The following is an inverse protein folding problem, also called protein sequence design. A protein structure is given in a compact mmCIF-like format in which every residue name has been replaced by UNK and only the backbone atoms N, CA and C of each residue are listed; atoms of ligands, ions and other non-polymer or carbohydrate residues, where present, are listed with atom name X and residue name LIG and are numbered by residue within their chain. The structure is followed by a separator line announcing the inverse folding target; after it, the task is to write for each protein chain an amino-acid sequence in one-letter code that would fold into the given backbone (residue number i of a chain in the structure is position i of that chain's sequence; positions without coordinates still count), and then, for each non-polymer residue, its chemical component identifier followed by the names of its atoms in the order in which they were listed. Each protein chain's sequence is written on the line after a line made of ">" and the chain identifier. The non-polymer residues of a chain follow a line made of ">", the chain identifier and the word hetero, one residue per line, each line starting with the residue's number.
data_IF_517038762974
#
_entry.id   IF_517038762974
#
_cell.length_a   1.000
_cell.length_b   1.000
_cell.length_c   1.000
_cell.angle_alpha   90.00
_cell.angle_beta   90.00
_cell.angle_gamma   90.00
#
_symmetry.space_group_name_H-M   'P 1'
#
loop_
_entity.id
_entity.type
_entity.pdbx_description
1 polymer ?
#
# COMPACT_ATOMS: atom_id res chain seq x y z
N UNK A 1 -31.27 -12.07 25.42
CA UNK A 1 -29.95 -10.43 25.60
C UNK A 1 -29.62 -10.24 23.87
N UNK A 2 -29.79 -9.02 23.68
CA UNK A 2 -29.89 -9.02 22.09
C UNK A 2 -28.12 -8.36 22.16
N UNK A 3 -27.43 -8.84 20.79
CA UNK A 3 -26.30 -8.52 20.43
C UNK A 3 -26.23 -7.54 20.71
N UNK A 4 -26.61 -6.28 20.36
CA UNK A 4 -26.49 -4.98 20.84
C UNK A 4 -26.29 -4.60 21.77
N UNK A 5 -26.45 -5.49 22.49
CA UNK A 5 -26.45 -5.53 24.80
C UNK A 5 -24.97 -5.86 25.12
N UNK A 6 -24.33 -6.11 24.02
CA UNK A 6 -22.40 -6.46 24.49
C UNK A 6 -21.73 -5.32 23.71
N UNK A 7 -22.90 -4.33 22.84
CA UNK A 7 -21.81 -2.81 22.38
C UNK A 7 -21.30 -2.08 23.69
N UNK A 8 -20.06 -1.55 23.90
CA UNK A 8 -19.13 -0.92 24.27
C UNK A 8 -19.63 0.46 24.36
N UNK A 9 -19.18 1.68 24.85
CA UNK A 9 -19.92 2.77 24.81
C UNK A 9 -19.29 3.52 23.28
N UNK A 10 -19.95 4.35 22.87
CA UNK A 10 -19.80 4.64 21.56
C UNK A 10 -19.19 6.17 21.81
N UNK A 11 -19.52 6.84 23.03
CA UNK A 11 -19.15 8.10 23.39
C UNK A 11 -17.21 7.80 23.37
N UNK A 12 -17.16 9.23 22.76
CA UNK A 12 -15.30 8.97 22.06
C UNK A 12 -14.80 8.92 21.15
N UNK A 13 -15.79 8.18 20.50
CA UNK A 13 -15.51 7.57 18.87
C UNK A 13 -15.17 8.29 18.26
N UNK A 14 -14.00 8.18 17.42
CA UNK A 14 -13.25 9.22 16.37
C UNK A 14 -13.40 8.64 15.31
N UNK A 15 -13.77 9.51 13.98
CA UNK A 15 -13.30 8.81 12.69
C UNK A 15 -11.62 8.20 12.40
N UNK A 16 -11.10 7.96 11.95
CA UNK A 16 -9.64 7.58 11.50
C UNK A 16 -9.35 8.56 10.88
N UNK A 17 -8.23 9.35 10.73
CA UNK A 17 -7.95 10.02 10.04
C UNK A 17 -6.24 9.88 9.61
N UNK A 18 -5.74 10.68 8.41
CA UNK A 18 -4.46 10.58 7.98
C UNK A 18 -3.51 11.04 8.52
N UNK A 19 -2.19 10.54 8.56
CA UNK A 19 -1.23 10.56 9.05
C UNK A 19 -0.52 11.96 8.66
N UNK A 20 0.39 13.38 9.53
CA UNK A 20 0.78 14.36 8.80
C UNK A 20 1.73 13.90 7.37
N UNK A 21 1.77 14.54 6.45
CA UNK A 21 2.65 14.42 4.92
C UNK A 21 4.30 14.74 5.30
N UNK A 22 4.65 14.43 4.25
CA UNK A 22 6.27 14.48 4.56
C UNK A 22 7.07 14.26 5.51
N UNK A 23 6.88 13.29 6.58
CA UNK A 23 7.63 12.55 7.23
C UNK A 23 7.60 11.46 7.27
N UNK A 24 8.57 10.56 7.37
CA UNK A 24 8.96 9.22 7.43
C UNK A 24 8.36 8.51 8.40
N UNK A 25 7.18 7.26 7.95
CA UNK A 25 6.66 6.32 8.63
C UNK A 25 6.87 4.81 8.47
N UNK A 26 6.52 3.94 9.50
CA UNK A 26 6.85 2.49 9.29
C UNK A 26 5.40 2.24 9.12
N UNK A 27 5.43 1.66 7.89
CA UNK A 27 4.08 1.00 7.65
C UNK A 27 4.53 -0.77 7.37
N UNK A 28 2.75 -1.30 7.34
CA UNK A 28 2.90 -2.74 7.38
C UNK A 28 1.38 -3.26 6.34
N UNK A 29 2.23 -3.99 5.50
CA UNK A 29 1.19 -4.85 4.30
C UNK A 29 -0.02 -5.54 5.56
N UNK A 30 -1.01 -5.17 5.24
CA UNK A 30 -2.06 -5.60 5.96
C UNK A 30 -2.88 -6.44 4.78
N UNK A 31 -2.56 -6.12 3.26
CA UNK A 31 -3.04 -7.15 2.48
C UNK A 31 -2.41 -7.24 1.30
N UNK A 32 -2.87 -7.81 0.28
CA UNK A 32 -2.24 -7.32 -1.64
C UNK A 32 -3.90 -8.20 -2.44
N UNK A 33 -3.72 -7.19 -2.81
CA UNK A 33 -4.75 -7.80 -4.03
C UNK A 33 -3.97 -7.65 -5.41
N UNK A 34 -4.16 -8.92 -5.95
CA UNK A 34 -3.40 -9.27 -7.24
C UNK A 34 -4.40 -9.27 -8.39
N UNK A 35 -4.46 -8.15 -9.18
CA UNK A 35 -5.78 -8.50 -10.64
C UNK A 35 -5.13 -7.68 -11.56
N UNK A 36 -5.98 -8.01 -13.18
CA UNK A 36 -5.72 -7.15 -14.12
C UNK A 36 -6.46 -6.08 -13.84
N UNK A 37 -6.49 -4.84 -14.39
CA UNK A 37 -7.08 -3.90 -14.92
C UNK A 37 -8.04 -4.13 -16.43
N UNK A 38 -9.17 -2.96 -16.59
CA UNK A 38 -9.58 -2.97 -17.45
C UNK A 38 -8.99 -3.07 -19.02
N UNK A 39 -7.94 -2.80 -18.97
CA UNK A 39 -7.08 -2.66 -19.92
C UNK A 39 -6.67 -4.08 -20.72
N UNK A 40 -6.51 -5.28 -19.35
CA UNK A 40 -5.87 -6.61 -19.44
C UNK A 40 -4.89 -6.32 -18.67
N UNK A 41 -3.95 -5.76 -18.29
CA UNK A 41 -2.79 -5.32 -17.46
C UNK A 41 -2.79 -6.06 -16.28
N UNK A 42 -1.20 -7.03 -15.78
CA UNK A 42 -1.79 -7.23 -14.64
C UNK A 42 -1.44 -6.06 -13.40
N UNK A 43 -1.90 -6.06 -11.93
CA UNK A 43 -1.50 -5.51 -11.29
C UNK A 43 -1.52 -5.70 -9.84
N UNK A 44 -0.74 -5.30 -8.96
CA UNK A 44 -1.19 -5.94 -7.67
C UNK A 44 -1.28 -4.57 -6.64
N UNK A 45 -2.06 -4.59 -5.85
CA UNK A 45 -2.64 -3.31 -4.58
C UNK A 45 -2.10 -3.62 -3.48
N UNK A 46 -1.46 -3.32 -3.01
CA UNK A 46 -1.05 -3.20 -1.18
C UNK A 46 -2.01 -2.24 -0.79
N UNK A 47 -2.25 -3.13 0.79
CA UNK A 47 -2.82 -1.88 1.16
C UNK A 47 -2.02 -2.07 2.71
N UNK A 48 -1.99 -0.99 3.18
CA UNK A 48 -1.07 -0.65 4.17
C UNK A 48 -2.02 -0.04 5.56
N UNK A 49 -1.02 -0.38 6.76
CA UNK A 49 -1.51 0.57 7.96
C UNK A 49 -0.35 1.64 8.33
N UNK A 50 -0.05 2.36 9.12
CA UNK A 50 0.88 3.18 9.81
C UNK A 50 0.95 2.15 11.46
N UNK A 51 2.24 1.41 11.23
CA UNK A 51 2.72 0.53 12.36
C UNK A 51 2.49 1.69 13.80
N UNK A 52 2.96 2.66 13.89
CA UNK A 52 2.88 3.58 15.40
C UNK A 52 1.44 3.84 15.42
N UNK A 53 0.90 4.03 14.23
CA UNK A 53 -1.02 5.09 14.50
C UNK A 53 -1.72 4.44 13.90
N UNK A 54 -2.28 2.48 14.74
CA UNK A 54 -3.47 1.90 14.69
C UNK A 54 -4.66 2.38 13.80
N UNK A 55 -4.67 3.65 14.78
CA UNK A 55 -6.52 3.93 14.19
C UNK A 55 -5.80 5.22 12.93
N UNK A 56 -4.93 5.24 12.48
CA UNK A 56 -5.01 6.28 11.04
C UNK A 56 -5.28 5.30 9.74
N UNK A 57 -6.28 6.12 8.96
CA UNK A 57 -6.60 5.11 8.04
C UNK A 57 -6.10 4.47 7.06
N UNK A 58 -6.11 3.45 6.92
CA UNK A 58 -5.30 2.73 5.61
C UNK A 58 -5.19 3.15 4.22
N UNK A 59 -3.90 2.70 3.58
CA UNK A 59 -4.34 3.58 2.28
C UNK A 59 -3.34 2.04 1.96
N UNK A 60 -3.55 2.73 -0.04
CA UNK A 60 -3.02 1.61 -1.14
C UNK A 60 -2.06 2.38 -2.07
N UNK A 61 -1.56 1.12 -2.27
CA UNK A 61 -0.56 1.67 -3.52
C UNK A 61 -0.51 1.10 -5.22
N UNK A 62 -1.20 1.13 -6.12
CA UNK A 62 -1.33 0.71 -7.31
C UNK A 62 -0.14 0.33 -7.93
N UNK A 63 0.71 -0.63 -8.16
CA UNK A 63 1.70 -1.27 -9.12
C UNK A 63 1.02 -2.19 -10.03
N UNK A 64 1.58 -1.64 -11.29
CA UNK A 64 1.82 -2.34 -12.09
C UNK A 64 2.61 -3.54 -12.37
N UNK A 65 2.23 -4.86 -12.77
CA UNK A 65 3.30 -5.67 -12.68
C UNK A 65 3.94 -5.47 -14.60
N UNK A 66 5.53 -5.48 -14.27
CA UNK A 66 6.20 -5.42 -15.47
C UNK A 66 6.58 -6.46 -16.34
N UNK A 67 5.80 -6.57 -17.15
CA UNK A 67 5.36 -8.18 -18.30
C UNK A 67 6.30 -7.96 -19.73
N UNK A 68 6.41 -8.44 -20.25
CA UNK A 68 7.20 -9.03 -21.51
C UNK A 68 6.25 -8.01 -22.44
N UNK A 69 5.07 -8.46 -22.49
CA UNK A 69 4.56 -7.31 -23.47
C UNK A 69 4.44 -6.22 -23.20
N UNK A 70 4.70 -5.55 -22.07
CA UNK A 70 5.09 -4.05 -21.41
C UNK A 70 6.09 -3.90 -21.93
N UNK A 71 7.08 -4.77 -22.00
CA UNK A 71 8.63 -4.13 -22.60
C UNK A 71 8.35 -4.63 -23.74
N UNK A 72 7.84 -4.78 -25.03
CA UNK A 72 7.62 -4.75 -26.22
C UNK A 72 6.84 -3.69 -26.68
N UNK A 73 5.51 -3.20 -25.53
CA UNK A 73 4.85 -2.12 -26.20
C UNK A 73 5.22 -0.72 -25.71
N UNK A 74 6.06 -0.70 -24.90
CA UNK A 74 6.15 1.16 -24.12
C UNK A 74 7.81 0.45 -23.55
N UNK A 75 8.96 0.64 -23.72
CA UNK A 75 10.14 0.31 -23.32
C UNK A 75 10.02 1.30 -22.04
N UNK A 76 9.82 2.44 -22.20
CA UNK A 76 10.07 3.42 -21.01
C UNK A 76 8.78 3.42 -19.85
N UNK A 77 7.90 3.37 -20.30
CA UNK A 77 6.88 2.76 -19.33
C UNK A 77 7.11 1.48 -18.06
N UNK A 78 8.42 0.17 -19.22
CA UNK A 78 8.17 -0.92 -18.79
C UNK A 78 9.30 -1.01 -17.71
N UNK A 79 10.29 0.29 -17.72
CA UNK A 79 11.51 0.79 -16.86
C UNK A 79 10.91 1.02 -15.84
N UNK A 80 10.17 2.09 -15.73
CA UNK A 80 9.41 3.22 -14.75
C UNK A 80 8.70 2.21 -13.84
N UNK A 81 7.92 1.22 -14.64
CA UNK A 81 6.75 -0.14 -13.40
C UNK A 81 7.82 -0.97 -12.81
N UNK A 82 9.44 -1.70 -14.07
CA UNK A 82 9.73 -2.16 -13.31
C UNK A 82 10.71 -1.73 -12.15
N UNK A 83 11.20 -0.33 -11.69
CA UNK A 83 11.42 0.64 -10.88
C UNK A 83 10.69 0.72 -9.79
N UNK A 84 9.68 0.81 -9.98
CA UNK A 84 8.60 1.33 -9.12
C UNK A 84 8.48 -0.13 -8.06
N UNK A 85 8.58 -1.50 -8.40
CA UNK A 85 8.33 -2.52 -8.15
C UNK A 85 9.64 -3.44 -7.65
N UNK A 86 10.72 -2.94 -7.86
CA UNK A 86 12.18 -2.73 -7.28
C UNK A 86 12.30 -2.05 -5.46
N UNK A 87 11.88 -1.06 -5.80
CA UNK A 87 11.61 -0.12 -4.95
C UNK A 87 10.63 -0.95 -3.64
N UNK A 88 9.68 -1.27 -4.16
CA UNK A 88 8.73 -1.84 -3.32
C UNK A 88 9.35 -3.11 -2.33
N UNK A 89 9.80 -3.68 -3.13
CA UNK A 89 10.52 -5.47 -2.64
C UNK A 89 11.90 -4.70 -1.45
N UNK A 90 12.42 -3.61 -2.25
CA UNK A 90 13.49 -3.55 -1.51
C UNK A 90 12.76 -3.34 -0.06
N UNK A 91 11.48 -1.99 0.12
CA UNK A 91 11.79 -1.27 0.89
C UNK A 91 10.73 -2.80 2.17
N UNK A 92 10.33 -3.08 1.42
CA UNK A 92 9.36 -4.37 2.65
C UNK A 92 11.20 -5.86 3.13
N UNK A 93 11.68 -6.04 2.11
CA UNK A 93 12.48 -6.83 2.54
C UNK A 93 12.06 -7.37 1.43
N UNK A 94 11.71 -7.62 0.51
CA UNK A 94 11.01 -9.28 -0.50
C UNK A 94 11.99 -9.05 -1.59
N UNK A 95 12.49 -10.63 -1.62
CA UNK A 95 13.56 -10.96 -2.86
C UNK A 95 13.10 -10.54 -3.71
N UNK A 96 13.52 -9.92 -4.69
CA UNK A 96 13.03 -9.83 -6.60
C UNK A 96 13.19 -11.12 -6.98
N UNK A 97 14.18 -11.88 -6.53
CA UNK A 97 14.19 -13.27 -7.50
C UNK A 97 13.42 -14.51 -7.06
N UNK A 98 12.91 -14.42 -5.47
CA UNK A 98 11.82 -15.51 -5.45
C UNK A 98 11.07 -14.49 -4.38
N UNK A 99 10.30 -14.02 -4.66
CA UNK A 99 8.75 -12.92 -4.37
C UNK A 99 7.96 -13.60 -3.46
N UNK A 100 7.43 -15.07 -4.14
CA UNK A 100 6.86 -15.74 -3.40
C UNK A 100 5.13 -15.43 -3.71
N UNK A 101 4.23 -15.93 -3.37
CA UNK A 101 2.94 -15.58 -3.36
C UNK A 101 2.66 -13.82 -2.49
N UNK A 102 2.21 -13.25 -2.82
CA UNK A 102 1.64 -12.06 -2.35
C UNK A 102 1.23 -11.86 -0.96
N UNK A 103 0.56 -13.15 -0.97
CA UNK A 103 0.03 -13.28 0.86
C UNK A 103 1.11 -13.62 1.14
N UNK A 104 1.97 -13.95 1.34
CA UNK A 104 3.52 -14.29 1.91
C UNK A 104 4.07 -12.33 2.85
N UNK A 105 3.78 -11.83 1.98
CA UNK A 105 3.92 -10.75 2.24
C UNK A 105 3.46 -9.82 3.44
N UNK A 106 2.26 -9.93 3.43
CA UNK A 106 1.43 -9.76 5.02
C UNK A 106 1.92 -9.87 5.91
N UNK A 107 1.91 -8.68 6.86
CA UNK A 107 2.45 -8.48 7.92
C UNK A 107 4.23 -7.61 7.64
N UNK A 108 5.07 -8.04 6.72
CA UNK A 108 6.00 -7.11 6.61
C UNK A 108 5.39 -6.07 6.83
N UNK A 109 6.70 -4.66 7.41
CA UNK A 109 7.16 -3.60 7.60
C UNK A 109 8.13 -3.12 6.85
N UNK A 110 8.17 -1.46 6.54
CA UNK A 110 8.68 -1.06 6.28
C UNK A 110 8.46 0.63 6.20
N UNK A 111 9.86 1.43 5.63
CA UNK A 111 9.82 2.77 6.27
C UNK A 111 9.11 3.76 4.43
N UNK A 112 8.70 4.58 5.00
CA UNK A 112 8.19 5.70 3.38
C UNK A 112 7.78 6.63 4.00
N UNK A 113 8.37 7.57 3.13
CA UNK A 113 7.40 8.91 3.38
C UNK A 113 6.19 9.19 2.68
N UNK A 114 5.10 9.56 3.09
CA UNK A 114 3.75 9.69 3.10
C UNK A 114 3.11 10.91 2.69
N UNK A 115 2.81 10.97 1.48
CA UNK A 115 2.10 12.68 1.44
C UNK A 115 0.36 12.23 1.86
N UNK A 116 -0.09 13.44 1.44
CA UNK A 116 -1.67 13.50 1.65
C UNK A 116 -2.57 13.97 0.44
N UNK A 117 -3.47 13.07 0.05
CA UNK A 117 -4.51 13.61 -1.36
C UNK A 117 -5.74 13.74 -1.19
N UNK A 118 -6.29 14.64 -1.29
CA UNK A 118 -8.07 14.78 -1.12
C UNK A 118 -8.41 14.28 -2.21
N UNK A 119 -9.28 12.81 -1.46
CA UNK A 119 -10.44 12.42 -2.71
C UNK A 119 -11.80 12.82 -2.53
N UNK A 120 -12.43 13.10 -3.37
CA UNK A 120 -13.55 13.23 -3.37
C UNK A 120 -14.88 12.53 -2.91
N UNK A 121 -14.90 10.83 -3.12
CA UNK A 121 -15.46 10.20 -2.26
C UNK A 121 -15.32 9.75 -0.88
N UNK A 122 -14.06 9.92 -0.74
CA UNK A 122 -13.42 9.51 0.63
C UNK A 122 -12.88 10.41 1.37
N UNK A 123 -12.45 11.54 0.93
CA UNK A 123 -11.69 12.95 2.15
C UNK A 123 -10.36 12.47 1.57
N UNK A 124 -9.92 12.94 2.56
CA UNK A 124 -8.40 13.16 2.72
C UNK A 124 -7.57 11.45 3.10
N UNK A 125 -6.54 11.48 2.36
CA UNK A 125 -5.99 9.73 2.44
C UNK A 125 -4.61 9.78 2.23
N UNK A 126 -3.77 9.18 2.76
CA UNK A 126 -2.27 8.90 2.60
C UNK A 126 -2.14 8.20 1.31
N UNK A 127 -0.78 8.54 0.87
CA UNK A 127 -0.52 7.55 -0.23
C UNK A 127 1.07 7.53 -0.08
N UNK A 128 1.60 6.77 -0.50
CA UNK A 128 3.29 6.85 -0.69
C UNK A 128 3.93 7.79 -1.65
N UNK A 129 4.16 8.42 -0.94
CA UNK A 129 5.55 9.45 -1.91
C UNK A 129 6.68 8.74 -2.26
N UNK A 130 7.91 8.03 -1.15
CA UNK A 130 8.77 7.24 -1.53
C UNK A 130 8.76 6.26 -0.67
N UNK A 131 9.01 4.87 -1.38
CA UNK A 131 9.28 4.13 -0.45
C UNK A 131 11.44 3.94 0.12
N UNK A 132 11.64 3.54 1.22
CA UNK A 132 12.69 3.86 2.02
C UNK A 132 13.02 2.67 2.00
N UNK A 133 14.35 2.30 1.01
CA UNK A 133 14.92 0.84 1.08
C UNK A 133 15.22 0.98 2.22
N UNK A 134 16.34 -0.37 2.54
CA UNK A 134 16.62 -0.94 3.88
C UNK A 134 17.18 0.32 4.88
N UNK A 135 16.86 0.11 5.87
CA UNK A 135 17.75 1.51 6.81
C UNK A 135 18.51 0.41 7.47
#
# INVERSE_FOLDING_TARGET
>A
MSIMDQMESLDGAQAPEVVPENEEYKIRIISVTADTNKNGDPYILPKFEVSDHPLAKDFTKYLQVPTKDLANSDRKKFERTRWAMVEFFECFGIDPQRPGDEESWVGREGWAILGVSEDEQYGEQNYVKKFIGSK
#
